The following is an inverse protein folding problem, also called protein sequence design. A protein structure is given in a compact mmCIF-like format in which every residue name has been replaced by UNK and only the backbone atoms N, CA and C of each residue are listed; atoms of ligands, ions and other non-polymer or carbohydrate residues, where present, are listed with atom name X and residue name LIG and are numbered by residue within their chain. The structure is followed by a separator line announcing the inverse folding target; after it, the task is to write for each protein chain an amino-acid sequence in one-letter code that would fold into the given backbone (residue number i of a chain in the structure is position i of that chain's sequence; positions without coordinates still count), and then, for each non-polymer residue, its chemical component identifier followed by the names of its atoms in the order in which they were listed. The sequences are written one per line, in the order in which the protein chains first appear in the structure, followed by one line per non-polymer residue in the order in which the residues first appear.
data_IF_639696455221
#
_entry.id   IF_639696455221
#
_cell.length_a   1.000
_cell.length_b   1.000
_cell.length_c   1.000
_cell.angle_alpha   90.00
_cell.angle_beta   90.00
_cell.angle_gamma   90.00
#
_symmetry.space_group_name_H-M   'P 1'
#
loop_
_entity.id
_entity.type
_entity.pdbx_description
1 polymer ?
#
# COMPACT_ATOMS: atom_id res chain seq x y z
N UNK A 1 -18.48 -6.11 29.87
CA UNK A 1 -17.01 -5.73 29.78
C UNK A 1 -16.22 -7.00 28.75
N UNK A 2 -15.81 -5.80 27.91
CA UNK A 2 -15.19 -6.34 26.38
C UNK A 2 -13.80 -6.69 26.80
N UNK A 3 -13.66 -7.66 27.83
CA UNK A 3 -12.44 -8.71 28.01
C UNK A 3 -12.25 -9.90 27.05
N UNK A 4 -12.97 -9.78 26.11
CA UNK A 4 -12.88 -10.78 24.90
C UNK A 4 -12.20 -10.11 23.60
N UNK A 5 -10.97 -10.33 23.05
CA UNK A 5 -10.08 -10.25 21.90
C UNK A 5 -11.21 -10.20 21.15
N UNK A 6 -11.72 -10.99 20.59
CA UNK A 6 -13.09 -11.55 19.94
C UNK A 6 -13.85 -9.88 18.85
N UNK A 7 -13.67 -9.12 19.94
CA UNK A 7 -14.78 -7.87 19.94
C UNK A 7 -13.90 -6.89 20.07
N UNK A 8 -12.68 -6.62 19.79
CA UNK A 8 -11.72 -5.69 19.43
C UNK A 8 -12.00 -5.46 18.12
N UNK A 9 -12.42 -4.10 17.84
CA UNK A 9 -12.32 -3.69 16.14
C UNK A 9 -10.63 -3.56 15.58
N UNK A 10 -10.04 -4.62 14.99
CA UNK A 10 -8.86 -4.61 14.35
C UNK A 10 -8.89 -3.37 13.76
N UNK A 11 -9.72 -2.68 12.87
CA UNK A 11 -9.50 -1.70 11.88
C UNK A 11 -8.60 -0.44 12.37
N UNK A 12 -9.75 -0.09 14.06
CA UNK A 12 -8.82 0.98 14.63
C UNK A 12 -8.27 0.89 15.88
N UNK A 13 -8.00 -0.10 16.37
CA UNK A 13 -7.19 -0.29 17.74
C UNK A 13 -6.47 -1.59 17.59
N UNK A 14 -6.30 -3.27 16.46
CA UNK A 14 -5.22 -3.74 16.20
C UNK A 14 -4.00 -2.96 15.29
N UNK A 15 -2.45 -3.22 16.09
CA UNK A 15 -1.60 -2.48 15.57
C UNK A 15 -1.00 -3.40 14.65
N UNK A 16 -0.37 -3.10 13.19
CA UNK A 16 0.19 -4.29 12.12
C UNK A 16 1.56 -3.68 11.34
N UNK A 17 2.37 -4.71 11.27
CA UNK A 17 3.36 -4.28 10.23
C UNK A 17 2.45 -3.79 8.83
N UNK A 18 3.24 -2.73 8.07
CA UNK A 18 2.74 -2.49 6.93
C UNK A 18 3.31 -3.45 5.41
N UNK A 19 4.21 -4.01 6.05
CA UNK A 19 4.91 -4.55 5.09
C UNK A 19 5.09 -3.83 3.84
N UNK A 20 5.65 -4.61 2.63
CA UNK A 20 5.69 -3.93 1.47
C UNK A 20 4.82 -3.06 1.12
N UNK A 21 3.94 -2.60 1.86
CA UNK A 21 2.63 -1.06 1.46
C UNK A 21 3.81 -0.13 1.64
N UNK A 22 4.47 -0.02 2.40
CA UNK A 22 5.42 1.10 2.82
C UNK A 22 6.51 1.33 1.88
N UNK A 23 6.64 0.34 0.97
CA UNK A 23 7.75 0.80 -0.10
C UNK A 23 7.65 2.07 -0.77
N UNK A 24 5.69 2.32 -1.32
CA UNK A 24 5.31 3.28 -1.31
C UNK A 24 5.69 4.57 -1.34
N UNK A 25 5.86 4.53 0.29
CA UNK A 25 6.22 6.04 1.04
C UNK A 25 7.89 6.50 0.80
N UNK A 26 8.65 5.32 0.47
CA UNK A 26 9.83 5.36 0.44
C UNK A 26 10.12 5.60 -1.27
N UNK A 27 9.17 5.63 -2.09
CA UNK A 27 9.39 5.60 -3.46
C UNK A 27 8.73 7.43 -3.69
N UNK A 28 7.70 7.67 -3.09
CA UNK A 28 7.42 8.84 -2.87
C UNK A 28 8.12 9.81 -2.29
N UNK A 29 8.95 9.36 -1.20
CA UNK A 29 10.17 10.09 -0.91
C UNK A 29 11.41 11.01 -1.51
N UNK A 30 11.61 9.66 -2.06
CA UNK A 30 12.61 9.83 -3.32
C UNK A 30 12.41 10.62 -3.84
N UNK A 31 11.09 10.32 -4.69
CA UNK A 31 10.64 11.78 -6.17
C UNK A 31 10.43 12.64 -5.53
N UNK A 32 9.94 13.23 -4.12
CA UNK A 32 9.64 14.35 -3.71
C UNK A 32 10.64 15.17 -3.50
N UNK A 33 12.41 14.22 -3.35
CA UNK A 33 13.36 15.18 -2.45
C UNK A 33 14.14 15.38 -4.11
N UNK A 34 13.52 15.31 -5.85
CA UNK A 34 14.42 14.85 -6.88
C UNK A 34 15.58 14.09 -7.19
N UNK A 35 15.81 13.04 -6.12
CA UNK A 35 16.29 12.34 -6.12
C UNK A 35 16.33 11.49 -7.37
N UNK A 36 15.48 11.33 -7.81
CA UNK A 36 14.99 10.10 -9.11
C UNK A 36 13.81 10.81 -9.39
N UNK A 37 13.86 10.14 -10.71
CA UNK A 37 12.35 10.29 -11.14
C UNK A 37 11.76 8.80 -11.14
N UNK A 38 10.45 8.34 -12.08
CA UNK A 38 10.11 7.24 -12.26
C UNK A 38 11.17 6.47 -13.17
N UNK A 39 11.84 6.93 -13.90
CA UNK A 39 12.58 5.93 -14.95
C UNK A 39 13.76 5.88 -14.58
N UNK A 40 14.35 6.80 -13.93
CA UNK A 40 15.43 6.54 -13.37
C UNK A 40 16.18 5.32 -13.33
N UNK A 41 17.40 4.41 -13.66
CA UNK A 41 17.70 3.31 -13.63
C UNK A 41 18.82 3.23 -12.18
N UNK A 42 18.15 2.44 -11.32
CA UNK A 42 19.41 1.76 -10.23
C UNK A 42 20.12 0.64 -10.62
N UNK A 43 21.60 0.64 -10.97
CA UNK A 43 22.18 0.02 -11.64
C UNK A 43 22.98 -1.41 -10.73
N UNK A 44 23.15 -2.46 -10.79
CA UNK A 44 23.79 -3.60 -10.34
C UNK A 44 23.04 -3.64 -8.97
N UNK A 45 21.83 -3.67 -9.07
CA UNK A 45 20.95 -4.19 -8.00
C UNK A 45 21.41 -5.44 -7.11
N UNK A 46 22.70 -5.61 -6.31
CA UNK A 46 22.92 -6.91 -5.54
C UNK A 46 21.20 -8.11 -5.43
N UNK A 47 21.88 -9.90 -5.70
CA UNK A 47 20.66 -10.60 -4.73
C UNK A 47 20.36 -10.00 -3.54
N UNK A 48 21.05 -9.89 -2.41
CA UNK A 48 20.87 -9.55 -0.92
C UNK A 48 21.91 -8.45 -0.79
N UNK A 49 21.56 -7.61 0.52
CA UNK A 49 22.32 -6.45 1.14
C UNK A 49 22.60 -6.75 2.67
N UNK A 50 23.53 -6.89 2.91
CA UNK A 50 23.92 -7.35 4.26
C UNK A 50 23.84 -6.40 5.17
N UNK A 51 23.14 -6.40 6.42
CA UNK A 51 23.05 -4.77 7.22
C UNK A 51 23.31 -5.68 8.43
N UNK A 52 24.37 -5.23 9.20
CA UNK A 52 24.81 -6.17 10.27
C UNK A 52 25.18 -7.46 10.30
N UNK A 53 24.28 -8.55 10.87
CA UNK A 53 23.57 -9.74 11.18
C UNK A 53 22.84 -10.36 9.85
N UNK A 54 22.14 -9.10 9.91
CA UNK A 54 21.04 -9.37 9.07
C UNK A 54 20.95 -9.60 7.32
N UNK A 55 20.97 -10.55 6.34
CA UNK A 55 20.64 -10.56 5.09
C UNK A 55 19.10 -9.54 4.35
N UNK A 56 19.22 -8.98 3.93
CA UNK A 56 17.96 -8.18 3.00
C UNK A 56 17.79 -8.48 1.50
N UNK A 57 17.38 -9.29 1.28
CA UNK A 57 16.49 -10.04 0.30
C UNK A 57 15.68 -10.25 -0.57
N UNK A 58 15.42 -10.17 -1.68
CA UNK A 58 14.33 -10.55 -2.68
C UNK A 58 13.41 -11.84 -2.68
N UNK A 59 11.95 -11.66 -2.41
CA UNK A 59 11.24 -12.82 -2.91
C UNK A 59 11.43 -13.42 -3.54
N UNK A 60 11.63 -12.58 -5.02
CA UNK A 60 11.70 -13.12 -6.21
C UNK A 60 13.29 -12.75 -6.89
N UNK A 61 13.85 -13.27 -7.87
CA UNK A 61 14.85 -12.85 -8.84
C UNK A 61 13.95 -11.77 -9.89
N UNK A 62 15.21 -11.18 -10.39
CA UNK A 62 14.47 -9.82 -11.02
C UNK A 62 16.09 -9.55 -11.95
N UNK A 63 15.84 -8.34 -12.66
CA UNK A 63 17.27 -8.03 -13.53
C UNK A 63 18.08 -7.07 -12.51
N UNK A 64 19.42 -7.07 -13.18
CA UNK A 64 19.74 -6.19 -11.70
C UNK A 64 19.89 -4.98 -11.81
N UNK A 65 18.99 -4.83 -12.97
CA UNK A 65 18.81 -3.18 -13.42
C UNK A 65 17.67 -3.12 -13.14
N UNK A 66 16.77 -2.22 -12.77
CA UNK A 66 15.54 -2.17 -12.12
C UNK A 66 15.36 -0.28 -12.37
N UNK A 67 14.36 -0.04 -12.90
CA UNK A 67 13.70 1.22 -13.33
C UNK A 67 12.86 1.44 -11.38
N UNK A 68 12.91 3.03 -11.20
CA UNK A 68 12.25 3.11 -9.87
C UNK A 68 11.50 2.51 -9.88
N UNK A 69 9.94 3.09 -10.52
CA UNK A 69 9.22 2.21 -11.32
C UNK A 69 9.32 0.51 -10.98
N UNK A 70 9.70 -0.02 -11.46
CA UNK A 70 10.21 -1.53 -11.39
C UNK A 70 10.21 -2.25 -10.00
N UNK A 71 10.95 -1.42 -9.19
CA UNK A 71 11.52 -1.53 -7.68
C UNK A 71 9.97 -1.59 -7.16
N UNK A 72 8.92 -0.58 -7.19
CA UNK A 72 7.53 -1.00 -6.69
C UNK A 72 6.72 -1.61 -7.64
N UNK A 73 6.66 -1.80 -8.88
CA UNK A 73 5.78 -2.99 -9.59
C UNK A 73 6.36 -4.52 -9.11
N UNK A 74 7.52 -5.03 -8.78
CA UNK A 74 8.03 -5.96 -8.87
C UNK A 74 8.21 -6.02 -7.19
N UNK A 75 8.33 -4.94 -6.50
CA UNK A 75 8.22 -5.19 -4.63
C UNK A 75 9.36 -5.61 -4.21
N UNK A 76 10.58 -5.16 -5.28
CA UNK A 76 11.98 -5.07 -4.66
C UNK A 76 12.48 -4.53 -3.00
N UNK A 77 12.96 -4.82 -1.94
CA UNK A 77 13.30 -4.97 -1.15
C UNK A 77 14.80 -4.44 -1.08
N UNK A 78 15.56 -4.92 -2.23
CA UNK A 78 16.93 -4.40 -2.34
C UNK A 78 17.18 -3.10 -2.40
N UNK A 79 15.89 -3.14 -3.64
CA UNK A 79 15.80 -1.46 -4.27
C UNK A 79 15.26 -0.78 -3.45
N UNK A 80 14.52 -0.82 -2.54
CA UNK A 80 14.05 -0.11 -1.71
C UNK A 80 14.80 0.22 -0.76
N UNK A 81 16.09 -0.49 0.01
CA UNK A 81 17.24 -0.03 0.88
C UNK A 81 18.17 0.80 0.03
N UNK A 82 18.03 0.96 -1.39
CA UNK A 82 19.24 1.33 -2.12
C UNK A 82 18.68 3.24 -2.15
N UNK A 83 17.09 3.22 -2.33
CA UNK A 83 16.86 4.23 -2.10
C UNK A 83 16.49 4.64 -0.80
N UNK A 84 16.54 4.33 0.36
CA UNK A 84 16.02 4.83 1.50
C UNK A 84 17.71 5.38 2.10
N UNK A 85 18.60 4.58 1.69
CA UNK A 85 20.27 4.98 2.35
C UNK A 85 20.28 5.85 0.87
N UNK A 86 20.15 6.53 -0.21
CA UNK A 86 20.00 7.39 -1.04
C UNK A 86 19.27 8.59 0.20
N UNK A 87 18.24 8.66 0.17
CA UNK A 87 17.74 9.16 0.82
C UNK A 87 18.29 10.00 2.00
N UNK A 88 18.32 9.41 2.91
CA UNK A 88 19.14 9.52 4.49
C UNK A 88 18.36 9.42 5.05
N UNK A 89 18.71 9.16 6.69
CA UNK A 89 17.89 8.49 7.78
C UNK A 89 17.01 9.73 8.27
N UNK A 90 17.82 10.68 8.23
CA UNK A 90 17.04 12.27 8.66
C UNK A 90 16.00 12.54 8.07
N UNK A 91 16.01 13.10 6.44
CA UNK A 91 14.77 13.40 5.76
C UNK A 91 13.65 11.90 5.65
N UNK A 92 14.03 10.60 6.72
CA UNK A 92 13.19 9.38 6.08
C UNK A 92 12.65 9.23 7.52
N UNK A 93 13.18 9.89 8.57
CA UNK A 93 12.45 10.36 10.23
C UNK A 93 12.05 10.57 10.08
N UNK A 94 11.99 12.70 9.38
CA UNK A 94 11.39 13.81 9.56
C UNK A 94 9.88 13.52 8.44
N UNK A 95 9.89 12.61 7.50
CA UNK A 95 9.05 12.36 6.42
C UNK A 95 8.29 11.09 7.14
N UNK A 96 8.25 10.59 7.64
CA UNK A 96 7.33 9.30 9.31
C UNK A 96 6.81 10.89 9.93
N UNK A 97 7.40 11.32 10.24
CA UNK A 97 6.87 12.31 11.59
C UNK A 97 5.97 12.88 10.82
N UNK A 98 5.84 13.75 9.58
CA UNK A 98 4.85 14.45 9.05
C UNK A 98 3.80 13.69 8.86
N UNK A 99 3.93 12.83 8.02
CA UNK A 99 3.14 11.81 7.82
C UNK A 99 2.06 11.25 8.88
N UNK A 100 2.36 11.72 10.10
CA UNK A 100 1.73 10.80 10.93
C UNK A 100 1.44 9.74 10.91
N UNK A 101 2.19 8.75 10.68
CA UNK A 101 1.73 6.97 10.26
C UNK A 101 2.13 6.53 11.90
N UNK A 102 2.57 6.92 12.45
CA UNK A 102 2.92 6.80 13.95
C UNK A 102 1.75 7.00 14.92
N UNK A 103 0.97 8.07 14.36
CA UNK A 103 -0.05 8.60 15.49
C UNK A 103 -1.45 7.83 15.86
N UNK A 104 -1.96 8.17 16.63
CA UNK A 104 -3.19 7.19 16.46
C UNK A 104 -4.26 8.46 16.11
N UNK A 105 -5.12 7.67 15.26
CA UNK A 105 -5.95 8.24 14.50
C UNK A 105 -6.99 9.44 15.42
N UNK A 106 -7.12 10.35 14.89
CA UNK A 106 -8.08 10.90 15.80
C UNK A 106 -9.03 11.36 15.36
N UNK A 107 -10.56 10.02 15.50
CA UNK A 107 -11.58 9.59 15.24
C UNK A 107 -12.21 9.88 16.44
N UNK A 108 -13.71 9.94 15.81
CA UNK A 108 -15.53 10.38 17.20
C UNK A 108 -15.47 8.68 17.57
N UNK A 109 -14.34 8.09 18.03
CA UNK A 109 -14.66 6.92 18.68
C UNK A 109 -13.39 6.38 19.89
N UNK A 110 -13.70 5.75 21.29
CA UNK A 110 -12.44 5.89 21.92
C UNK A 110 -11.47 4.40 21.60
N UNK A 111 -12.03 3.82 21.04
CA UNK A 111 -11.80 1.91 20.58
C UNK A 111 -10.81 2.88 19.65
N UNK A 112 -9.82 3.58 19.94
CA UNK A 112 -8.24 3.61 18.70
C UNK A 112 -6.94 3.39 18.96
N UNK A 113 -6.16 2.40 18.70
CA UNK A 113 -4.88 2.11 18.60
C UNK A 113 -3.90 2.76 18.82
N UNK A 114 -2.91 2.55 19.27
CA UNK A 114 -1.62 3.71 19.74
C UNK A 114 -0.57 3.14 19.07
N UNK A 115 -0.19 3.15 17.71
CA UNK A 115 0.88 2.53 17.06
C UNK A 115 2.07 2.93 18.03
N UNK A 116 3.20 1.94 17.49
CA UNK A 116 4.17 2.16 18.39
C UNK A 116 5.55 2.15 17.94
N UNK A 117 6.11 2.95 18.64
CA UNK A 117 7.18 4.50 18.37
C UNK A 117 8.65 3.45 17.56
N UNK A 118 8.64 3.63 16.53
CA UNK A 118 10.25 3.06 16.01
C UNK A 118 11.31 3.48 16.76
N UNK A 119 12.16 2.61 17.01
CA UNK A 119 13.56 2.71 17.66
C UNK A 119 14.55 2.84 16.86
N UNK A 120 15.04 3.77 16.22
CA UNK A 120 16.21 3.75 15.42
C UNK A 120 17.41 3.29 15.78
N UNK A 121 18.05 2.38 15.30
CA UNK A 121 19.39 1.81 15.60
C UNK A 121 19.83 1.05 14.49
N UNK A 122 20.66 0.77 14.14
CA UNK A 122 21.65 -0.29 13.42
C UNK A 122 20.88 -1.01 12.71
N UNK A 123 20.26 -0.83 11.38
CA UNK A 123 19.57 -1.15 10.18
C UNK A 123 18.28 -1.01 9.84
N UNK A 124 17.89 0.05 10.94
CA UNK A 124 16.64 0.47 10.82
C UNK A 124 15.75 1.02 9.85
N UNK A 125 16.87 1.99 8.93
CA UNK A 125 16.74 2.62 8.22
C UNK A 125 16.23 1.69 6.99
N UNK A 126 16.58 1.18 6.95
CA UNK A 126 16.95 -0.15 6.01
C UNK A 126 15.68 -1.20 5.67
N UNK A 127 15.17 -1.18 7.12
CA UNK A 127 14.16 -2.08 7.62
C UNK A 127 12.84 -1.43 7.03
N UNK A 128 12.71 -0.35 7.59
CA UNK A 128 11.34 0.16 7.48
C UNK A 128 11.43 0.85 6.16
N UNK A 129 12.40 1.06 5.47
CA UNK A 129 12.36 1.46 3.83
C UNK A 129 11.49 0.50 3.04
N UNK A 130 10.93 -0.95 3.46
CA UNK A 130 10.27 -2.08 3.21
C UNK A 130 9.19 -2.69 3.93
N UNK A 131 8.88 -1.77 4.72
CA UNK A 131 8.07 -1.81 5.83
C UNK A 131 8.24 -3.14 6.89
N UNK A 132 9.30 -3.60 6.93
CA UNK A 132 9.53 -4.28 8.66
C UNK A 132 10.10 -3.17 9.54
N UNK A 133 9.70 -3.62 11.11
CA UNK A 133 9.93 -2.64 12.26
C UNK A 133 8.92 -1.14 12.23
N UNK A 134 8.13 -1.68 11.42
CA UNK A 134 7.11 0.00 11.72
C UNK A 134 5.51 -0.73 11.25
N UNK A 135 4.93 -0.38 12.84
CA UNK A 135 3.19 -0.62 12.54
C UNK A 135 2.30 0.31 13.12
N UNK A 136 1.20 0.27 12.60
CA UNK A 136 0.23 1.45 13.01
C UNK A 136 -1.17 0.42 12.65
N UNK A 137 -2.60 1.03 12.89
CA UNK A 137 -3.12 0.94 12.65
C UNK A 137 -3.96 0.91 11.31
N UNK A 138 -4.77 -0.28 10.85
CA UNK A 138 -5.59 -0.30 9.50
C UNK A 138 -6.16 1.00 8.78
N UNK A 139 -7.09 1.36 9.85
CA UNK A 139 -7.23 2.74 9.17
C UNK A 139 -6.22 4.08 9.15
N UNK A 140 -5.06 4.02 10.05
CA UNK A 140 -4.17 4.89 10.00
C UNK A 140 -3.17 5.13 8.83
N UNK A 141 -3.17 4.09 8.70
CA UNK A 141 -2.64 3.14 7.09
C UNK A 141 -3.22 3.39 5.57
N UNK A 142 -4.87 3.35 5.90
CA UNK A 142 -5.21 3.69 4.71
C UNK A 142 -5.32 5.34 4.62
N UNK A 143 -5.66 6.17 5.61
CA UNK A 143 -5.55 7.51 5.59
C UNK A 143 -4.14 8.08 5.11
N UNK A 144 -2.98 7.47 5.60
CA UNK A 144 -1.74 8.61 5.63
C UNK A 144 -1.58 7.80 4.12
N UNK A 145 -2.21 6.67 3.53
CA UNK A 145 -1.16 6.29 2.16
C UNK A 145 -2.50 6.91 1.42
N UNK A 146 -4.42 7.49 1.63
CA UNK A 146 -4.42 8.38 1.35
C UNK A 146 -3.68 9.60 0.55
N UNK A 147 -3.08 10.39 1.51
CA UNK A 147 -2.48 11.11 0.80
C UNK A 147 -0.96 11.09 0.26
N UNK A 148 -0.46 10.04 0.06
CA UNK A 148 0.06 9.95 -1.15
C UNK A 148 -0.76 9.40 -2.48
N UNK A 149 -1.95 9.35 -2.71
CA UNK A 149 -2.49 9.15 -3.72
C UNK A 149 -3.62 10.80 -4.40
N UNK A 150 -4.37 11.47 -3.79
CA UNK A 150 -5.03 12.43 -3.68
C UNK A 150 -4.65 13.89 -3.91
N UNK A 151 -3.03 13.57 -4.17
CA UNK A 151 -2.67 15.14 -4.61
C UNK A 151 -1.35 15.63 -3.54
N UNK A 152 -1.54 14.85 -2.44
CA UNK A 152 -0.60 15.13 -1.10
C UNK A 152 -1.28 15.70 -0.39
N UNK A 153 -2.70 15.42 -0.15
CA UNK A 153 -3.39 16.45 0.95
C UNK A 153 -3.43 15.10 2.01
N UNK A 154 -2.69 15.48 3.29
CA UNK A 154 -3.42 14.71 4.94
C UNK A 154 -4.55 15.18 4.65
N UNK A 155 -5.65 14.08 4.79
CA UNK A 155 -6.90 14.42 5.02
C UNK A 155 -7.17 13.39 6.76
N UNK A 156 -7.91 14.13 7.82
CA UNK A 156 -8.14 13.74 8.95
C UNK A 156 -9.62 12.95 8.66
N UNK A 157 -9.28 11.28 8.66
CA UNK A 157 -10.53 10.62 8.74
C UNK A 157 -11.50 10.61 9.84
N UNK A 158 -12.86 11.08 9.18
CA UNK A 158 -14.20 11.21 10.24
C UNK A 158 -15.10 9.93 9.78
N UNK A 159 -15.81 9.69 10.92
CA UNK A 159 -17.00 8.82 10.82
C UNK A 159 -18.35 9.48 10.94
N UNK A 160 -18.29 10.88 10.56
CA UNK A 160 -19.64 12.56 11.18
C UNK A 160 -19.40 12.78 9.68
N UNK A 161 -20.33 13.09 8.92
CA UNK A 161 -20.22 14.25 7.68
C UNK A 161 -20.70 15.37 8.24
N UNK A 162 -19.90 16.23 8.07
CA UNK A 162 -19.64 17.17 8.47
C UNK A 162 -19.02 18.50 7.42
N UNK A 163 -20.36 19.44 7.25
CA UNK A 163 -20.63 20.24 6.08
C UNK A 163 -19.35 21.58 5.93
N UNK A 164 -19.24 22.02 7.42
CA UNK A 164 -18.94 22.77 8.03
C UNK A 164 -17.10 23.12 8.31
N UNK A 165 -16.53 22.07 8.27
CA UNK A 165 -15.08 21.33 8.95
C UNK A 165 -14.34 22.24 7.40
N UNK A 166 -13.40 23.26 7.62
CA UNK A 166 -12.35 23.29 6.61
C UNK A 166 -11.31 23.11 7.18
N UNK A 167 -11.04 22.13 6.82
CA UNK A 167 -9.54 21.35 7.53
C UNK A 167 -8.63 22.09 6.90
N UNK A 168 -7.09 22.60 7.83
CA UNK A 168 -5.97 22.91 7.42
C UNK A 168 -5.65 21.85 6.83
N UNK A 169 -5.37 22.23 5.63
CA UNK A 169 -4.80 21.63 4.59
C UNK A 169 -3.04 21.35 5.18
N UNK A 170 -2.21 20.22 5.00
CA UNK A 170 -1.19 19.90 4.85
C UNK A 170 -0.89 18.73 4.06
N UNK A 171 0.34 19.46 3.35
CA UNK A 171 0.44 18.34 1.70
C UNK A 171 1.65 17.66 2.54
N UNK A 172 1.87 16.24 2.57
CA UNK A 172 2.63 15.13 2.67
C UNK A 172 4.06 15.19 1.57
N UNK A 173 3.09 15.41 0.60
CA UNK A 173 4.15 15.54 -1.12
C UNK A 173 3.42 16.39 -2.14
N UNK A 174 4.18 17.01 -3.27
CA UNK A 174 3.43 17.31 -4.33
C UNK A 174 2.19 16.58 -4.94
N UNK A 175 1.52 17.44 -5.84
CA UNK A 175 0.48 16.38 -6.92
C UNK A 175 1.62 15.74 -7.47
N UNK A 176 2.28 16.66 -8.44
CA UNK A 176 3.21 15.66 -9.13
C UNK A 176 3.80 14.01 -8.57
N UNK A 177 4.50 14.48 -7.65
CA UNK A 177 4.82 12.62 -7.06
C UNK A 177 3.58 12.22 -6.98
N UNK A 178 2.57 12.77 -6.40
CA UNK A 178 1.04 11.88 -6.18
C UNK A 178 0.32 11.34 -7.52
N UNK A 179 0.69 12.17 -8.73
CA UNK A 179 0.50 11.66 -9.62
C UNK A 179 1.24 10.29 -10.24
N UNK A 180 2.39 10.86 -10.12
CA UNK A 180 3.82 9.84 -10.50
C UNK A 180 3.48 8.51 -9.81
N UNK A 181 2.83 8.58 -9.00
CA UNK A 181 2.85 7.70 -7.38
C UNK A 181 1.64 6.46 -7.97
N UNK A 182 0.13 7.46 -8.74
CA UNK A 182 -0.72 6.74 -9.31
C UNK A 182 -0.54 5.82 -10.16
N UNK A 183 0.31 6.73 -11.32
CA UNK A 183 0.74 5.68 -12.48
C UNK A 183 1.18 4.38 -12.22
N UNK A 184 2.73 4.83 -10.95
CA UNK A 184 3.34 3.32 -10.49
C UNK A 184 2.41 2.15 -10.33
N UNK A 185 1.38 3.22 -9.07
CA UNK A 185 0.11 1.70 -8.51
C UNK A 185 -0.53 1.20 -9.67
N UNK A 186 -0.93 1.84 -10.29
CA UNK A 186 -1.67 1.24 -11.70
C UNK A 186 -0.81 0.33 -12.28
N UNK A 187 0.68 0.56 -12.90
CA UNK A 187 1.37 -0.46 -13.28
C UNK A 187 1.36 -1.90 -12.46
N UNK A 188 1.77 -1.79 -10.90
CA UNK A 188 1.84 -2.59 -9.96
C UNK A 188 0.73 -3.61 -10.20
N UNK A 189 -0.75 -3.41 -10.95
CA UNK A 189 -1.53 -4.22 -11.29
C UNK A 189 -2.18 -4.52 -12.29
N UNK A 190 -1.61 -3.55 -13.47
CA UNK A 190 -2.04 -4.02 -15.34
C UNK A 190 -0.35 -4.78 -15.88
N UNK A 191 0.45 -4.35 -15.28
CA UNK A 191 1.44 -5.08 -15.97
C UNK A 191 1.68 -6.36 -15.68
N UNK A 192 2.41 -7.09 -16.65
CA UNK A 192 2.92 -8.52 -16.33
C UNK A 192 3.66 -9.19 -15.38
N UNK A 193 4.49 -7.97 -15.02
CA UNK A 193 5.46 -8.07 -13.43
C UNK A 193 4.62 -7.50 -12.64
N UNK A 194 3.79 -7.29 -12.38
CA UNK A 194 2.87 -6.76 -11.13
C UNK A 194 2.58 -8.00 -9.92
N UNK A 195 2.80 -6.93 -9.40
CA UNK A 195 2.09 -8.27 -7.79
C UNK A 195 1.14 -8.33 -7.48
N UNK A 196 -0.13 -7.31 -8.27
CA UNK A 196 -1.27 -7.18 -7.89
C UNK A 196 -2.80 -7.76 -9.04
N UNK A 197 -2.54 -8.49 -10.16
CA UNK A 197 -3.42 -8.35 -10.98
C UNK A 197 -4.30 -8.50 -11.42
N UNK A 198 -4.49 -9.84 -9.87
CA UNK A 198 -5.97 -10.33 -9.69
C UNK A 198 -6.98 -9.15 -9.38
N UNK A 199 -6.49 -8.12 -9.47
CA UNK A 199 -7.22 -6.49 -8.80
C UNK A 199 -7.78 -5.78 -10.17
N UNK A 200 -7.34 -6.62 -11.47
CA UNK A 200 -7.05 -5.56 -12.73
C UNK A 200 -8.97 -5.87 -12.69
N UNK A 201 -9.63 -5.23 -12.40
CA UNK A 201 -10.78 -4.75 -13.51
C UNK A 201 -11.45 -3.76 -14.48
N UNK A 202 -11.69 -4.37 -14.97
CA UNK A 202 -12.43 -3.15 -16.42
C UNK A 202 -13.17 -2.31 -15.66
N UNK A 203 -12.65 -1.04 -16.26
CA UNK A 203 -13.38 0.57 -15.78
C UNK A 203 -13.17 1.02 -14.58
N UNK A 204 -12.45 0.26 -13.45
CA UNK A 204 -12.26 0.88 -12.72
C UNK A 204 -10.96 1.56 -12.29
N UNK A 205 -10.16 1.63 -13.16
CA UNK A 205 -8.25 2.00 -13.18
C UNK A 205 -8.21 1.47 -11.91
N UNK A 206 -7.89 0.58 -11.42
CA UNK A 206 -7.68 -0.15 -9.56
C UNK A 206 -5.94 0.29 -10.06
N UNK A 207 -5.52 0.58 -8.66
CA UNK A 207 -4.26 0.95 -8.89
C UNK A 207 -3.52 0.49 -7.33
N UNK A 208 -2.51 0.17 -7.06
CA UNK A 208 -2.68 -0.71 -5.62
C UNK A 208 -0.66 -1.04 -5.14
N UNK A 209 -1.04 -1.72 -3.99
CA UNK A 209 0.37 -2.21 -3.35
C UNK A 209 -0.31 -3.60 -2.45
N UNK A 210 0.58 -4.41 -2.96
CA UNK A 210 0.52 -5.67 -1.93
C UNK A 210 1.38 -5.82 -0.67
N UNK A 211 1.28 -5.99 0.60
CA UNK A 211 1.83 -5.90 1.46
C UNK A 211 2.02 -7.54 1.76
N UNK A 212 3.52 -8.05 2.97
CA UNK A 212 3.23 -9.41 3.58
C UNK A 212 4.13 -9.08 4.25
N UNK A 213 3.09 -9.07 5.52
CA UNK A 213 4.06 -9.06 7.21
C UNK A 213 4.29 -10.07 8.03
N UNK A 214 5.06 -10.14 8.85
CA UNK A 214 4.73 -11.39 9.71
C UNK A 214 4.58 -10.73 11.29
N UNK A 215 3.06 -11.58 11.63
CA UNK A 215 2.81 -10.51 13.30
C UNK A 215 3.96 -10.72 14.16
N UNK A 216 3.53 -9.93 15.12
CA UNK A 216 4.46 -9.53 16.31
C UNK A 216 3.96 -10.77 17.40
N UNK A 217 4.81 -11.35 18.00
CA UNK A 217 4.53 -12.20 19.21
C UNK A 217 5.13 -13.53 18.91
N UNK A 218 4.38 -14.30 19.82
CA UNK A 218 4.99 -15.60 20.20
C UNK A 218 4.07 -16.54 19.13
N UNK A 219 3.55 -16.29 18.23
CA UNK A 219 3.35 -17.34 17.13
C UNK A 219 3.39 -16.20 15.85
N UNK A 220 4.16 -17.08 14.91
CA UNK A 220 4.22 -16.67 13.68
C UNK A 220 2.89 -16.70 12.98
N UNK A 221 2.08 -15.45 12.98
CA UNK A 221 0.89 -14.96 12.35
C UNK A 221 1.27 -14.14 10.83
N UNK A 222 1.26 -14.52 9.82
CA UNK A 222 0.99 -14.04 8.78
C UNK A 222 -0.28 -12.70 8.46
N UNK A 223 -0.04 -11.53 8.22
CA UNK A 223 -0.46 -10.66 7.58
C UNK A 223 -0.21 -10.18 6.11
N UNK A 224 -1.81 -10.86 5.09
CA UNK A 224 -1.76 -10.49 4.17
C UNK A 224 -2.23 -9.35 3.48
N UNK A 225 -2.03 -8.52 3.27
CA UNK A 225 -2.88 -7.02 2.66
C UNK A 225 -2.44 -6.89 1.17
N UNK A 226 -3.25 -5.61 1.09
CA UNK A 226 -3.41 -4.94 -0.14
C UNK A 226 -4.68 -4.11 -0.16
N UNK A 227 -3.53 -2.46 -0.08
CA UNK A 227 -4.19 -1.08 -0.67
C UNK A 227 -4.40 -0.75 -2.28
N UNK A 228 -5.40 -0.74 -2.20
CA UNK A 228 -5.78 0.09 -3.43
C UNK A 228 -6.13 1.15 -3.93
N UNK A 229 -6.24 2.02 -4.63
CA UNK A 229 -6.35 2.93 -4.97
C UNK A 229 -8.22 3.38 -6.51
N UNK A 230 -8.46 3.69 -6.17
CA UNK A 230 -9.70 3.74 -7.53
C UNK A 230 -10.54 4.86 -7.52
N UNK A 231 -10.71 5.66 -8.90
CA UNK A 231 -9.63 5.33 -9.89
C UNK A 231 -8.32 5.80 -10.18
N UNK A 232 -7.28 5.59 -10.04
CA UNK A 232 -5.95 5.44 -10.31
C UNK A 232 -5.74 7.35 -10.93
N UNK A 233 -6.30 7.72 -12.48
CA UNK A 233 -6.30 8.84 -13.22
C UNK A 233 -7.17 10.18 -12.24
N UNK A 234 -8.15 9.84 -11.47
CA UNK A 234 -9.24 10.73 -10.34
C UNK A 234 -9.34 9.79 -8.75
N UNK A 235 -8.18 10.12 -8.43
CA UNK A 235 -8.14 9.01 -6.87
C UNK A 235 -9.76 9.50 -6.43
N UNK A 236 -10.27 8.46 -6.17
CA UNK A 236 -11.74 8.88 -5.16
C UNK A 236 -11.99 8.19 -3.76
N UNK A 237 -10.94 6.68 -3.77
CA UNK A 237 -11.25 5.67 -3.20
C UNK A 237 -10.24 4.90 -2.32
N UNK A 238 -9.71 5.07 -1.78
CA UNK A 238 -8.90 4.01 -0.80
C UNK A 238 -9.23 2.93 -0.21
N UNK A 239 -9.02 1.43 -0.49
CA UNK A 239 -9.78 0.33 0.01
C UNK A 239 -8.21 -0.53 0.16
N UNK A 240 -8.55 -0.91 1.74
CA UNK A 240 -7.60 -1.32 2.58
C UNK A 240 -8.08 -3.17 2.44
N UNK A 241 -7.50 -4.29 2.07
CA UNK A 241 -7.97 -5.57 2.47
C UNK A 241 -6.56 -5.73 3.44
N UNK A 242 -7.20 -6.53 4.57
CA UNK A 242 -5.94 -7.28 5.64
C UNK A 242 -6.25 -8.27 5.80
N UNK A 243 -5.85 -9.41 5.71
CA UNK A 243 -6.01 -11.05 6.13
C UNK A 243 -4.79 -11.86 7.03
N UNK A 244 -5.34 -11.93 8.10
CA UNK A 244 -4.62 -12.55 8.88
C UNK A 244 -4.60 -13.77 8.73
N UNK A 245 -3.50 -14.69 8.92
CA UNK A 245 -3.23 -16.10 8.51
C UNK A 245 -4.35 -17.08 7.70
N UNK A 246 -4.16 -16.14 6.40
CA UNK A 246 -4.99 -16.90 5.42
C UNK A 246 -4.62 -18.45 4.90
N UNK A 247 -5.31 -19.08 5.04
CA UNK A 247 -5.02 -20.47 4.48
C UNK A 247 -5.22 -20.31 2.73
N UNK A 248 -4.39 -21.10 1.99
CA UNK A 248 -5.03 -21.34 0.51
C UNK A 248 -6.07 -22.24 0.50
N UNK A 249 -6.50 -22.27 -0.05
CA UNK A 249 -8.24 -22.56 -0.83
C UNK A 249 -7.47 -23.43 -1.88
N UNK A 250 -7.35 -24.98 -1.96
CA UNK A 250 -6.66 -25.53 -3.18
C UNK A 250 -7.71 -25.64 -4.28
N UNK A 251 -8.83 -25.42 -4.16
CA UNK A 251 -10.15 -25.83 -4.79
C UNK A 251 -10.31 -24.56 -5.54
N UNK A 252 -9.91 -23.28 -5.29
CA UNK A 252 -10.41 -22.27 -5.90
C UNK A 252 -9.84 -21.78 -7.19
N UNK A 253 -9.93 -21.99 -8.20
CA UNK A 253 -9.44 -21.39 -9.34
C UNK A 253 -9.64 -20.06 -9.53
N UNK A 254 -8.00 -19.40 -9.94
CA UNK A 254 -8.59 -17.84 -10.12
C UNK A 254 -8.40 -17.96 -11.84
N UNK A 255 -8.78 -17.15 -12.57
CA UNK A 255 -8.51 -16.69 -13.19
C UNK A 255 -8.95 -15.17 -14.03
N UNK A 256 -7.55 -15.02 -14.78
CA UNK A 256 -7.24 -13.81 -15.25
C UNK A 256 -6.18 -13.84 -16.84
N UNK A 257 -7.15 -13.09 -17.50
CA UNK A 257 -7.14 -12.86 -19.29
C UNK A 257 -7.27 -13.98 -19.32
N UNK A 258 -8.17 -14.80 -19.05
CA UNK A 258 -8.57 -16.36 -19.73
C UNK A 258 -7.76 -17.82 -19.19
N UNK A 259 -6.65 -17.32 -18.46
CA UNK A 259 -5.53 -18.41 -17.93
C UNK A 259 -6.42 -18.70 -16.42
N UNK A 260 -6.66 -19.90 -16.44
CA UNK A 260 -7.29 -20.54 -15.14
C UNK A 260 -6.07 -21.47 -14.38
N UNK A 261 -6.02 -20.44 -13.16
CA UNK A 261 -4.85 -21.63 -12.38
C UNK A 261 -4.98 -21.67 -10.58
N UNK A 262 -4.47 -22.78 -10.03
CA UNK A 262 -4.33 -22.41 -8.70
C UNK A 262 -3.35 -21.46 -7.60
N UNK A 263 -3.73 -21.04 -6.65
CA UNK A 263 -2.79 -20.31 -6.11
C UNK A 263 -1.26 -21.34 -5.76
N UNK A 264 -0.15 -21.07 -6.15
CA UNK A 264 1.25 -21.74 -6.17
C UNK A 264 1.54 -21.46 -4.18
N UNK A 265 1.07 -20.38 -4.04
CA UNK A 265 1.40 -19.79 -2.52
C UNK A 265 1.02 -19.07 -2.01
N UNK A 266 0.81 -19.07 -0.73
CA UNK A 266 0.43 -17.93 0.16
C UNK A 266 0.16 -16.43 0.46
N UNK A 267 0.30 -15.79 -0.57
CA UNK A 267 0.69 -14.35 -0.73
C UNK A 267 -0.34 -13.70 -0.79
N UNK A 268 -0.04 -12.15 -0.88
CA UNK A 268 -1.17 -11.27 -1.42
C UNK A 268 -1.74 -11.01 -2.21
N UNK A 269 -0.96 -11.16 -3.36
CA UNK A 269 -1.39 -11.42 -4.51
C UNK A 269 -2.52 -12.61 -4.92
N UNK A 270 -2.33 -13.63 -4.04
CA UNK A 270 -3.23 -14.62 -4.48
C UNK A 270 -4.68 -15.03 -3.58
N UNK A 271 -4.88 -14.01 -2.73
CA UNK A 271 -6.17 -13.86 -1.64
C UNK A 271 -6.37 -12.16 -1.46
N UNK A 272 -5.84 -11.14 -0.81
CA UNK A 272 -6.11 -10.31 -0.44
C UNK A 272 -6.27 -9.18 -1.46
N UNK A 273 -5.30 -9.38 -2.58
CA UNK A 273 -5.62 -8.55 -4.11
C UNK A 273 -7.14 -8.97 -4.70
N UNK A 274 -7.02 -10.69 -4.63
CA UNK A 274 -8.39 -11.11 -5.33
C UNK A 274 -9.57 -10.55 -4.30
N UNK A 275 -9.64 -10.66 -3.46
CA UNK A 275 -10.57 -10.12 -2.40
C UNK A 275 -11.03 -8.54 -2.70
N UNK A 276 -9.93 -8.13 -2.05
CA UNK A 276 -10.46 -6.38 -3.13
C UNK A 276 -10.83 -6.60 -4.69
N UNK A 277 -10.29 -7.15 -5.72
CA UNK A 277 -11.25 -7.22 -6.69
C UNK A 277 -12.29 -7.26 -6.54
N UNK A 278 -13.01 -8.27 -6.13
CA UNK A 278 -13.80 -8.61 -5.47
C UNK A 278 -15.01 -7.44 -4.81
N UNK A 279 -14.41 -7.15 -4.12
CA UNK A 279 -15.31 -6.30 -3.11
C UNK A 279 -15.48 -5.03 -4.51
N UNK A 280 -14.25 -4.63 -5.20
CA UNK A 280 -14.14 -3.42 -5.84
C UNK A 280 -15.71 -3.61 -6.96
N UNK A 281 -15.13 -4.60 -7.49
CA UNK A 281 -16.40 -5.30 -9.13
C UNK A 281 -17.92 -5.09 -7.93
N UNK A 282 -17.85 -5.66 -7.09
CA UNK A 282 -19.57 -5.39 -6.59
C UNK A 282 -19.58 -4.10 -6.25
N UNK A 283 -19.04 -3.03 -5.53
CA UNK A 283 -19.36 -1.91 -5.00
C UNK A 283 -18.99 -0.42 -6.07
N UNK A 284 -18.28 -0.92 -6.91
CA UNK A 284 -18.16 -0.07 -8.09
C UNK A 284 -19.23 0.48 -8.75
N UNK A 285 -20.30 -0.42 -9.04
CA UNK A 285 -21.41 -0.15 -9.40
C UNK A 285 -22.45 0.96 -8.55
N UNK A 286 -22.29 0.81 -7.38
CA UNK A 286 -23.07 1.77 -6.35
C UNK A 286 -21.95 3.54 -6.01
N UNK A 287 -20.74 2.98 -6.25
CA UNK A 287 -19.98 4.30 -5.93
C UNK A 287 -20.23 5.26 -7.02
N UNK A 288 -20.48 4.44 -8.59
CA UNK A 288 -20.37 5.34 -9.89
C UNK A 288 -22.43 5.67 -9.90
N UNK A 289 -22.88 4.93 -9.38
CA UNK A 289 -24.40 5.96 -9.03
C UNK A 289 -23.86 7.15 -8.26
N UNK A 290 -23.64 7.15 -7.21
CA UNK A 290 -23.34 8.26 -6.66
C UNK A 290 -22.35 9.37 -7.23
N UNK A 291 -21.14 9.13 -7.98
CA UNK A 291 -20.49 9.73 -8.63
C UNK A 291 -20.85 10.50 -10.68
N UNK A 292 -21.41 11.37 -10.75
CA UNK A 292 -21.76 11.36 -12.11
C UNK A 292 -20.67 11.69 -13.45
N UNK A 293 -19.26 11.25 -12.79
CA UNK A 293 -18.05 11.75 -13.51
C UNK A 293 -18.06 10.09 -13.70
N UNK A 294 -17.87 8.90 -12.83
CA UNK A 294 -17.09 8.11 -12.78
C UNK A 294 -18.49 7.02 -14.09
N UNK A 295 -19.95 7.41 -13.59
CA UNK A 295 -20.86 6.96 -14.53
C UNK A 295 -21.00 6.99 -16.16
N UNK A 296 -19.84 8.43 -16.59
CA UNK A 296 -19.69 8.53 -17.74
C UNK A 296 -18.36 8.19 -18.23
N UNK A 297 -17.63 7.42 -17.24
CA UNK A 297 -16.02 7.04 -17.93
C UNK A 297 -16.68 5.54 -18.00
N UNK A 298 -17.36 5.10 -17.58
CA UNK A 298 -18.24 3.63 -17.40
C UNK A 298 -19.23 3.03 -18.78
N UNK A 299 -19.68 4.61 -18.71
CA UNK A 299 -21.15 4.37 -19.91
C UNK A 299 -20.27 4.26 -20.97
N UNK A 300 -18.98 5.81 -21.63
CA UNK A 300 -18.11 5.25 -22.36
C UNK A 300 -17.33 4.35 -22.94
N UNK A 301 -17.00 3.51 -22.05
CA UNK A 301 -16.39 2.14 -22.34
C UNK A 301 -17.15 1.03 -22.67
N UNK A 302 -18.36 0.88 -22.14
CA UNK A 302 -19.45 0.27 -22.79
C UNK A 302 -19.91 0.08 -24.18
N UNK A 303 -20.18 1.45 -24.89
CA UNK A 303 -20.52 1.70 -25.85
C UNK A 303 -19.64 1.92 -26.59
N UNK A 304 -17.93 1.85 -26.71
CA UNK A 304 -17.27 1.89 -27.36
C UNK A 304 -16.52 0.38 -27.58
N UNK A 305 -17.32 -0.64 -27.09
CA UNK A 305 -17.25 -2.16 -27.51
C UNK A 305 -18.36 -2.81 -27.83
#
# INVERSE_FOLDING_TARGET
SVKNKQYTNKITKGVYELGSIFKTFTIALALENDLVTSKTIIQDIPRSIKCSIHKISDMKEHPKNLSVEEILIRSSNVGSVILARKIGEQKFKKFIEDSKILKSTDLEIEEVGVPHKVKWNKCKLETVSYGHGIATTPLQAASVYSALVNGGEIIKPSLVKDKKKKLKKFSLISPETSKTINSILRKVVSSKNGTAYFADKNGYYIGGKTGTAEGYGNKKSRINSFISVFPTNKPNYTLLVMLENPKINKDLLYEYRGIKTKAPYNTSGWNAVYVAGKIIQKIGPILAINNKEFTNQYVAEKINK
#
